data_IF_056916535515
#
_entry.id   IF_056916535515
#
_cell.length_a   1.000
_cell.length_b   1.000
_cell.length_c   1.000
_cell.angle_alpha   90.00
_cell.angle_beta   90.00
_cell.angle_gamma   90.00
#
_symmetry.space_group_name_H-M   'P 1'
#
loop_
_entity.id
_entity.type
_entity.pdbx_description
1 polymer ?
#
# COMPACT_ATOMS: atom_id res chain seq x y z
N UNK A 1 -11.63 44.14 21.53
CA UNK A 1 -12.63 42.98 20.49
C UNK A 1 -11.20 42.24 20.55
N UNK A 2 -11.54 41.06 20.23
CA UNK A 2 -10.68 39.61 19.67
C UNK A 2 -10.27 39.80 18.64
N UNK A 3 -9.17 40.15 18.08
CA UNK A 3 -8.91 39.89 16.68
C UNK A 3 -9.10 38.53 16.30
N UNK A 4 -10.34 38.44 15.33
CA UNK A 4 -11.08 37.35 14.59
C UNK A 4 -9.75 36.89 13.39
N UNK A 5 -8.94 36.19 13.75
CA UNK A 5 -7.86 35.57 12.43
C UNK A 5 -8.27 34.70 11.86
N UNK A 6 -8.68 34.78 10.21
CA UNK A 6 -9.32 33.28 9.74
C UNK A 6 -7.70 33.07 10.11
N UNK A 7 -7.52 31.33 10.63
CA UNK A 7 -6.64 29.91 10.70
C UNK A 7 -6.66 29.98 9.41
N UNK A 8 -5.34 30.08 9.36
CA UNK A 8 -4.74 29.29 7.69
C UNK A 8 -4.55 27.87 8.07
N UNK A 9 -5.42 26.74 7.03
CA UNK A 9 -5.80 25.62 7.54
C UNK A 9 -4.65 24.57 7.36
N UNK A 10 -3.83 24.59 7.57
CA UNK A 10 -2.19 24.28 7.84
C UNK A 10 -1.92 24.18 9.12
N UNK A 11 -2.41 25.48 9.99
CA UNK A 11 -1.70 25.80 11.61
C UNK A 11 -2.24 25.08 12.27
N UNK A 12 -2.94 23.96 12.73
CA UNK A 12 -2.94 22.85 13.67
C UNK A 12 -3.48 21.32 13.22
N UNK A 13 -2.22 21.34 11.92
CA UNK A 13 -1.90 20.12 11.43
C UNK A 13 -0.61 19.29 12.42
N UNK A 14 -1.10 17.60 12.07
CA UNK A 14 0.11 16.67 12.81
C UNK A 14 1.66 17.85 12.58
N UNK A 15 2.30 18.08 13.53
CA UNK A 15 3.43 18.67 13.76
C UNK A 15 4.67 17.46 14.21
N UNK A 16 6.09 16.87 13.35
CA UNK A 16 6.62 16.81 13.89
C UNK A 16 7.63 17.33 14.17
N UNK A 17 8.38 16.94 15.78
CA UNK A 17 9.32 17.82 16.13
C UNK A 17 10.58 16.31 16.64
N UNK A 18 11.76 16.25 16.12
CA UNK A 18 12.47 15.49 16.18
C UNK A 18 13.18 15.77 16.99
N UNK A 19 13.47 15.26 18.56
CA UNK A 19 14.06 15.15 20.11
C UNK A 19 15.63 14.94 20.10
N UNK A 20 16.40 16.06 20.63
CA UNK A 20 17.70 15.74 20.68
C UNK A 20 17.79 15.13 22.23
N UNK A 21 18.87 14.80 22.92
CA UNK A 21 18.88 14.05 23.73
C UNK A 21 19.10 14.41 24.61
N UNK A 22 18.07 14.09 25.98
CA UNK A 22 17.83 14.81 26.50
C UNK A 22 16.22 15.88 26.66
N UNK A 23 16.11 15.96 25.80
CA UNK A 23 15.10 17.39 25.32
C UNK A 23 13.87 16.83 25.76
N UNK A 24 13.28 17.52 26.61
CA UNK A 24 11.97 17.78 27.15
C UNK A 24 10.72 18.95 27.02
N UNK A 25 11.83 19.97 26.22
CA UNK A 25 10.92 21.14 25.65
C UNK A 25 10.75 21.09 24.57
N UNK A 26 9.43 21.13 23.54
CA UNK A 26 8.98 21.66 22.60
C UNK A 26 8.33 22.66 21.82
N UNK A 27 8.51 23.58 20.78
CA UNK A 27 7.92 24.44 20.73
C UNK A 27 6.38 24.15 19.61
N UNK A 28 5.27 24.35 20.33
CA UNK A 28 4.29 24.24 19.36
C UNK A 28 3.98 25.19 18.66
N UNK A 29 3.68 25.69 17.25
CA UNK A 29 3.76 26.71 15.95
C UNK A 29 2.40 26.98 16.29
N UNK A 30 1.81 26.77 17.01
CA UNK A 30 0.39 27.08 16.79
C UNK A 30 -0.41 27.91 18.59
N UNK A 31 -1.78 28.27 18.54
CA UNK A 31 -2.04 28.94 19.73
C UNK A 31 -2.80 28.06 20.24
N UNK A 32 -2.42 27.49 21.76
CA UNK A 32 -3.22 26.69 22.25
C UNK A 32 -3.95 27.15 23.55
N UNK A 33 -5.40 27.26 23.86
CA UNK A 33 -6.13 27.86 24.61
C UNK A 33 -6.09 26.63 25.56
N UNK A 34 -5.76 26.18 25.78
CA UNK A 34 -5.97 25.01 26.63
C UNK A 34 -5.03 24.04 26.69
N UNK A 35 -3.83 23.32 27.75
CA UNK A 35 -2.87 22.01 27.72
C UNK A 35 -4.02 20.86 27.15
N UNK A 36 -5.38 20.60 27.71
CA UNK A 36 -5.99 19.75 27.11
C UNK A 36 -6.11 19.59 25.88
N UNK A 37 -6.55 20.51 25.21
CA UNK A 37 -6.69 20.32 23.38
C UNK A 37 -5.61 20.34 22.94
N UNK A 38 -4.47 19.36 23.47
CA UNK A 38 -3.17 18.99 22.48
C UNK A 38 -3.24 17.62 22.93
N UNK A 39 -2.65 16.80 21.73
CA UNK A 39 -2.79 15.42 21.61
C UNK A 39 -1.36 15.44 21.36
N UNK A 40 -0.40 14.90 22.12
CA UNK A 40 0.71 14.30 21.73
C UNK A 40 0.94 12.69 21.98
N UNK A 41 1.87 12.66 21.00
CA UNK A 41 2.36 11.11 20.46
C UNK A 41 3.85 11.14 20.40
N UNK A 42 4.82 9.97 20.71
CA UNK A 42 5.81 9.64 20.82
C UNK A 42 5.96 8.47 19.56
N UNK A 43 6.87 8.79 18.67
CA UNK A 43 7.46 7.73 18.13
C UNK A 43 8.91 7.29 18.22
N UNK A 44 9.33 6.24 19.10
CA UNK A 44 10.62 6.44 19.64
C UNK A 44 11.69 6.23 18.13
N UNK A 45 12.94 6.51 18.33
CA UNK A 45 13.92 5.99 17.53
C UNK A 45 13.80 4.36 17.02
N UNK A 46 13.82 4.08 15.62
CA UNK A 46 13.98 2.98 15.57
C UNK A 46 12.53 2.05 15.44
N UNK A 47 11.44 2.90 15.62
CA UNK A 47 9.96 2.19 15.67
C UNK A 47 9.46 2.87 14.09
N UNK A 48 8.21 1.95 13.71
CA UNK A 48 7.81 2.56 12.54
C UNK A 48 6.23 2.98 13.06
N UNK A 49 5.91 3.00 13.74
CA UNK A 49 4.66 3.71 14.76
C UNK A 49 4.71 4.14 16.25
N UNK A 50 3.83 5.19 15.76
CA UNK A 50 3.46 6.00 17.05
C UNK A 50 2.83 5.40 18.21
N UNK A 51 3.55 5.57 19.30
CA UNK A 51 3.07 5.35 20.40
C UNK A 51 1.67 5.36 21.15
N UNK A 52 0.95 5.44 22.43
CA UNK A 52 0.07 6.20 23.09
C UNK A 52 0.02 7.18 23.20
N UNK A 53 -1.36 7.78 23.02
CA UNK A 53 -1.75 9.41 23.50
C UNK A 53 -1.14 9.62 25.13
N UNK A 54 -0.42 10.45 25.18
CA UNK A 54 0.26 10.99 26.76
C UNK A 54 -1.09 11.79 27.14
N UNK A 55 -1.02 11.62 28.68
CA UNK A 55 -1.94 12.15 29.34
C UNK A 55 -1.35 13.75 29.90
N UNK A 56 -2.22 14.64 29.42
CA UNK A 56 -1.76 16.07 30.02
C UNK A 56 -1.92 16.16 31.63
N UNK A 57 -0.65 16.95 32.08
CA UNK A 57 -0.60 16.79 33.79
C UNK A 57 -0.20 15.69 34.26
N UNK A 58 0.04 14.69 33.51
CA UNK A 58 0.96 13.34 33.87
C UNK A 58 1.92 13.43 32.98
N UNK A 59 1.99 12.99 32.21
CA UNK A 59 3.29 12.86 30.72
C UNK A 59 3.66 14.05 30.28
N UNK A 60 3.04 15.06 30.77
CA UNK A 60 3.33 16.84 30.09
C UNK A 60 2.47 17.83 30.14
N UNK A 61 3.16 18.92 30.41
CA UNK A 61 1.96 20.07 30.67
C UNK A 61 2.76 21.23 29.08
N UNK A 62 1.72 22.21 29.24
CA UNK A 62 1.60 23.32 28.17
C UNK A 62 1.90 24.42 28.91
N UNK A 63 2.61 25.20 28.59
CA UNK A 63 2.65 26.47 28.91
C UNK A 63 2.39 27.30 27.97
N UNK A 64 2.31 29.02 27.55
CA UNK A 64 2.04 30.29 26.82
C UNK A 64 0.72 30.13 26.35
N UNK A 65 0.05 29.40 26.79
CA UNK A 65 -1.36 29.12 26.77
C UNK A 65 -2.23 30.65 26.33
N UNK A 66 -2.89 30.68 25.00
CA UNK A 66 -3.79 31.68 24.25
C UNK A 66 -2.57 32.63 23.81
N UNK A 67 -1.26 32.40 23.70
CA UNK A 67 -0.22 33.48 23.05
C UNK A 67 -0.11 33.53 21.89
N UNK A 68 -0.56 34.74 21.12
CA UNK A 68 -0.14 34.92 19.64
C UNK A 68 1.31 34.69 19.04
N UNK A 69 2.14 33.60 18.66
CA UNK A 69 3.22 33.12 18.64
C UNK A 69 3.14 31.13 19.06
N UNK A 70 2.53 30.70 19.36
CA UNK A 70 2.48 29.53 20.09
C UNK A 70 2.64 29.41 21.44
N UNK A 71 2.74 27.32 21.81
CA UNK A 71 2.88 27.51 22.91
C UNK A 71 3.99 26.48 23.60
N UNK A 72 3.89 26.10 24.61
CA UNK A 72 5.26 25.42 24.59
C UNK A 72 5.22 24.08 25.28
N UNK A 73 5.38 23.20 24.94
CA UNK A 73 5.25 21.46 25.53
C UNK A 73 6.26 21.28 26.11
N UNK A 74 6.38 20.52 27.46
CA UNK A 74 7.63 19.84 28.14
C UNK A 74 6.65 18.89 28.89
N UNK A 75 7.58 17.74 28.28
CA UNK A 75 7.58 16.29 28.52
C UNK A 75 8.16 16.23 29.97
N UNK A 76 7.48 15.01 31.32
CA UNK A 76 7.83 14.45 32.23
C UNK A 76 9.27 13.86 31.95
N UNK A 77 9.30 13.54 31.22
CA UNK A 77 10.66 12.71 30.63
C UNK A 77 11.56 12.59 29.51
N UNK A 78 12.83 13.23 29.98
CA UNK A 78 13.72 13.25 28.55
C UNK A 78 13.71 12.14 27.17
N UNK A 79 13.54 12.94 26.06
CA UNK A 79 13.63 12.45 25.08
C UNK A 79 14.98 11.80 24.44
N UNK A 80 15.04 10.43 23.80
CA UNK A 80 16.32 10.01 23.24
C UNK A 80 16.55 10.47 21.96
N UNK A 81 17.96 11.02 21.50
CA UNK A 81 17.81 11.28 20.21
C UNK A 81 17.24 11.14 19.11
N UNK A 82 16.66 11.52 18.14
CA UNK A 82 15.99 10.79 17.02
C UNK A 82 14.51 10.19 17.71
N UNK A 83 13.96 10.35 18.71
CA UNK A 83 12.43 10.47 18.76
C UNK A 83 12.05 11.77 17.70
N UNK A 84 10.38 11.33 17.52
CA UNK A 84 9.62 11.75 16.91
C UNK A 84 8.29 12.46 17.62
N UNK A 85 8.71 13.18 18.44
CA UNK A 85 7.12 14.27 18.76
C UNK A 85 6.24 14.83 18.10
N UNK A 86 5.35 14.01 17.61
CA UNK A 86 4.16 14.54 16.93
C UNK A 86 3.05 15.43 17.89
N UNK A 87 2.94 16.50 17.91
CA UNK A 87 1.49 17.15 18.36
C UNK A 87 0.56 17.66 17.59
N UNK A 88 -0.37 17.57 17.72
CA UNK A 88 -1.93 17.88 17.20
C UNK A 88 -2.77 18.54 18.04
N UNK A 89 -3.39 19.80 17.29
CA UNK A 89 -4.51 20.48 17.86
C UNK A 89 -5.81 19.78 17.72
N UNK A 90 -6.11 19.25 19.42
CA UNK A 90 -7.51 18.89 19.28
C UNK A 90 -8.53 19.39 20.51
N UNK A 91 -9.64 19.97 19.61
CA UNK A 91 -10.79 20.83 20.04
C UNK A 91 -11.26 19.50 21.34
N UNK A 92 -11.59 19.71 22.76
CA UNK A 92 -12.48 19.13 23.51
C UNK A 92 -13.71 19.31 22.81
N UNK A 93 -15.08 18.44 22.74
CA UNK A 93 -16.08 18.38 22.36
C UNK A 93 -16.86 19.08 23.17
N UNK A 94 -16.79 19.12 24.70
CA UNK A 94 -17.45 19.60 25.86
C UNK A 94 -16.68 20.47 26.45
N UNK A 95 -16.99 21.72 27.25
CA UNK A 95 -16.33 21.94 28.22
C UNK A 95 -17.35 23.02 29.24
N UNK A 96 -17.07 23.18 30.23
CA UNK A 96 -17.88 23.74 31.60
C UNK A 96 -17.01 24.88 31.52
N UNK A 97 -17.47 26.07 31.82
CA UNK A 97 -17.44 27.29 31.60
C UNK A 97 -17.92 28.27 32.83
N UNK A 98 -17.69 28.54 33.52
CA UNK A 98 -18.28 29.45 34.41
C UNK A 98 -18.34 30.80 34.20
N UNK A 99 -19.43 31.46 33.51
CA UNK A 99 -19.55 32.36 32.82
C UNK A 99 -20.51 33.68 33.82
N UNK A 100 -20.72 33.25 34.88
CA UNK A 100 -21.69 33.77 35.92
C UNK A 100 -20.26 34.16 37.33
N UNK A 101 -20.02 34.98 38.25
CA UNK A 101 -19.60 34.88 39.25
C UNK A 101 -20.74 35.86 40.02
N UNK A 102 -21.10 35.31 41.34
CA UNK A 102 -21.62 36.44 42.08
C UNK A 102 -22.90 37.02 41.80
N UNK A 103 -23.56 36.98 40.49
CA UNK A 103 -24.68 37.01 40.25
C UNK A 103 -24.55 38.16 38.76
N UNK A 104 -23.10 38.07 38.43
CA UNK A 104 -22.93 39.00 37.58
C UNK A 104 -21.88 38.21 36.05
N UNK A 105 -22.48 38.89 34.68
CA UNK A 105 -21.81 38.20 33.87
C UNK A 105 -20.62 38.88 33.52
N UNK A 106 -19.40 37.74 33.48
CA UNK A 106 -18.12 38.61 33.15
C UNK A 106 -17.71 38.43 31.68
N UNK A 107 -17.75 39.32 31.04
CA UNK A 107 -17.38 39.14 29.85
C UNK A 107 -16.48 38.68 29.02
N UNK A 108 -15.44 38.65 29.51
CA UNK A 108 -13.75 38.34 29.30
C UNK A 108 -13.76 36.37 29.14
N UNK A 109 -14.32 35.43 29.88
CA UNK A 109 -14.62 34.28 29.80
C UNK A 109 -15.73 34.14 28.57
N UNK A 110 -16.66 35.16 28.43
CA UNK A 110 -17.48 34.51 27.30
C UNK A 110 -17.10 34.94 25.85
N UNK A 111 -16.62 36.12 25.92
CA UNK A 111 -15.49 36.44 24.48
C UNK A 111 -14.35 35.44 24.65
N UNK A 112 -13.53 34.60 25.66
CA UNK A 112 -12.88 33.94 25.21
C UNK A 112 -13.29 32.26 24.84
N UNK A 113 -14.74 31.76 25.76
CA UNK A 113 -16.01 30.56 24.82
C UNK A 113 -16.13 31.58 23.52
N UNK A 114 -16.52 32.41 22.99
CA UNK A 114 -16.78 33.29 21.79
C UNK A 114 -15.49 32.76 20.44
N UNK A 115 -14.68 32.99 21.08
CA UNK A 115 -13.17 32.64 20.16
C UNK A 115 -13.11 31.24 19.83
N UNK A 116 -13.35 30.58 21.13
CA UNK A 116 -13.21 29.08 20.92
C UNK A 116 -14.02 28.33 19.74
N UNK A 117 -14.88 28.94 20.16
CA UNK A 117 -16.35 28.45 19.17
C UNK A 117 -16.32 28.46 18.28
N UNK A 118 -15.97 29.60 17.72
CA UNK A 118 -15.28 30.41 16.40
C UNK A 118 -13.89 29.48 15.36
N UNK A 119 -13.07 29.20 16.52
CA UNK A 119 -12.14 28.33 15.94
C UNK A 119 -12.40 27.04 15.54
N UNK A 120 -13.44 26.92 16.13
CA UNK A 120 -14.05 24.79 16.43
C UNK A 120 -14.79 24.74 14.70
N UNK A 121 -15.09 26.07 14.96
CA UNK A 121 -16.19 26.17 13.51
C UNK A 121 -15.60 26.11 11.92
N UNK A 122 -14.63 26.92 12.54
CA UNK A 122 -13.28 26.95 11.36
C UNK A 122 -12.40 25.68 11.03
N UNK A 123 -12.22 24.93 12.02
CA UNK A 123 -11.75 23.72 12.28
C UNK A 123 -12.83 22.69 11.55
N UNK A 124 -13.82 22.20 11.88
CA UNK A 124 -14.98 21.66 11.20
C UNK A 124 -14.88 21.95 9.80
N UNK A 125 -15.25 23.29 9.16
CA UNK A 125 -15.30 23.97 7.81
C UNK A 125 -13.88 23.24 7.28
N UNK A 126 -13.04 23.51 7.45
CA UNK A 126 -11.45 22.93 7.43
C UNK A 126 -11.57 21.21 6.89
N UNK A 127 -11.95 20.40 8.07
CA UNK A 127 -11.99 18.99 7.92
C UNK A 127 -13.14 18.40 6.91
N UNK A 128 -14.14 19.24 6.79
CA UNK A 128 -15.40 18.87 5.91
C UNK A 128 -14.60 18.83 4.47
N UNK A 129 -14.03 19.86 3.91
CA UNK A 129 -13.22 20.64 2.71
C UNK A 129 -12.40 19.31 2.62
N UNK A 130 -11.59 18.47 3.60
CA UNK A 130 -10.64 17.96 3.42
C UNK A 130 -10.84 17.11 3.45
N UNK A 131 -12.64 16.10 3.89
CA UNK A 131 -13.41 15.15 3.21
C UNK A 131 -13.48 14.82 1.82
N UNK A 132 -13.60 15.43 1.34
CA UNK A 132 -13.87 16.05 0.16
C UNK A 132 -13.23 15.92 -1.33
N UNK A 133 -11.59 16.39 -0.90
CA UNK A 133 -10.50 16.02 -1.47
C UNK A 133 -10.12 14.47 -1.08
N UNK A 134 -10.65 13.99 -0.08
CA UNK A 134 -9.90 12.66 0.35
C UNK A 134 -11.06 11.91 -0.90
N UNK A 135 -12.45 12.00 -1.14
CA UNK A 135 -13.46 11.44 -1.48
C UNK A 135 -13.01 11.13 -3.21
N UNK A 136 -12.32 12.08 -3.58
CA UNK A 136 -12.11 11.91 -4.84
C UNK A 136 -10.88 11.66 -5.76
N UNK A 137 -9.59 11.66 -4.17
CA UNK A 137 -8.71 10.56 -4.25
C UNK A 137 -8.90 8.99 -4.33
N UNK A 138 -9.82 8.50 -3.58
CA UNK A 138 -10.53 6.97 -3.02
C UNK A 138 -10.99 6.75 -4.30
N UNK A 139 -11.33 7.79 -5.22
CA UNK A 139 -12.63 7.16 -6.44
C UNK A 139 -11.26 7.23 -7.40
N UNK A 140 -10.68 7.60 -7.50
CA UNK A 140 -9.38 7.68 -8.35
C UNK A 140 -8.40 6.05 -7.86
N UNK A 141 -8.64 5.89 -6.58
CA UNK A 141 -7.53 4.77 -6.19
C UNK A 141 -8.79 2.99 -6.83
N UNK A 142 -9.97 3.60 -6.44
CA UNK A 142 -11.10 2.51 -6.70
C UNK A 142 -11.19 2.08 -8.03
N UNK A 143 -11.03 2.99 -9.06
CA UNK A 143 -10.84 2.88 -10.54
C UNK A 143 -9.56 2.10 -10.91
N UNK A 144 -8.73 2.74 -10.52
CA UNK A 144 -6.98 1.86 -10.31
C UNK A 144 -6.98 0.44 -10.18
N UNK A 145 -7.60 -0.03 -8.84
CA UNK A 145 -7.74 -1.37 -8.84
C UNK A 145 -8.77 -2.17 -9.62
N UNK A 146 -9.62 -1.77 -9.87
CA UNK A 146 -10.41 -2.29 -10.49
C UNK A 146 -9.42 -2.39 -12.35
N UNK A 147 -8.97 -1.76 -13.14
CA UNK A 147 -8.57 -1.96 -13.82
C UNK A 147 -7.19 -2.98 -13.90
N UNK A 148 -6.42 -3.04 -12.32
CA UNK A 148 -5.01 -4.24 -12.32
C UNK A 148 -6.18 -5.39 -12.09
N UNK A 149 -7.30 -5.60 -11.47
CA UNK A 149 -7.96 -7.09 -11.36
C UNK A 149 -7.90 -7.37 -12.81
N UNK A 150 -8.68 -6.46 -13.66
CA UNK A 150 -8.75 -6.50 -15.49
C UNK A 150 -7.75 -7.36 -15.74
N UNK A 151 -6.39 -5.97 -15.48
CA UNK A 151 -5.56 -6.87 -16.20
C UNK A 151 -4.71 -8.16 -15.83
N UNK A 152 -5.13 -8.58 -14.09
CA UNK A 152 -4.55 -9.39 -13.94
C UNK A 152 -5.93 -11.00 -14.49
N UNK A 153 -6.93 -10.65 -15.01
CA UNK A 153 -7.83 -11.86 -15.12
C UNK A 153 -6.96 -12.29 -16.84
N UNK A 154 -6.99 -10.39 -17.56
CA UNK A 154 -6.22 -11.16 -18.67
C UNK A 154 -4.90 -11.87 -18.64
N UNK A 155 -3.93 -11.66 -17.71
CA UNK A 155 -2.83 -12.74 -17.77
C UNK A 155 -2.86 -13.94 -17.57
N UNK A 156 -4.09 -14.50 -16.66
CA UNK A 156 -4.29 -15.52 -16.34
C UNK A 156 -5.20 -16.18 -17.13
N UNK A 157 -5.78 -15.77 -18.04
CA UNK A 157 -6.40 -15.68 -19.62
C UNK A 157 -5.10 -16.12 -20.57
N UNK A 158 -4.12 -15.13 -20.49
CA UNK A 158 -2.86 -15.54 -21.49
C UNK A 158 -2.23 -16.85 -21.12
N UNK A 159 -1.79 -17.16 -19.65
CA UNK A 159 -1.30 -18.05 -19.23
C UNK A 159 -2.03 -19.59 -19.78
N UNK A 160 -3.02 -19.33 -19.48
CA UNK A 160 -3.68 -20.84 -19.67
C UNK A 160 -3.47 -21.09 -21.40
N UNK A 161 -3.52 -19.99 -22.24
CA UNK A 161 -3.34 -20.34 -23.84
C UNK A 161 -1.65 -20.34 -23.66
N UNK A 162 -1.15 -19.99 -22.96
CA UNK A 162 0.39 -20.83 -23.61
C UNK A 162 0.55 -22.09 -23.13
N UNK A 163 0.24 -22.52 -21.95
CA UNK A 163 -0.14 -24.13 -21.78
C UNK A 163 -0.48 -24.90 -22.81
N UNK A 164 -1.89 -24.36 -23.11
CA UNK A 164 -2.29 -25.11 -23.72
C UNK A 164 -1.70 -25.38 -25.77
N UNK A 165 -0.77 -24.28 -25.71
CA UNK A 165 0.39 -24.16 -26.88
C UNK A 165 1.12 -25.37 -26.76
N UNK A 166 1.86 -25.24 -25.33
CA UNK A 166 2.61 -25.99 -25.03
C UNK A 166 2.43 -27.30 -25.11
N UNK A 167 1.23 -27.63 -24.67
CA UNK A 167 0.78 -29.09 -24.97
C UNK A 167 0.56 -29.56 -26.17
N UNK A 168 0.17 -28.71 -27.32
CA UNK A 168 0.08 -28.93 -28.41
C UNK A 168 1.16 -29.01 -29.31
N UNK A 169 2.31 -28.34 -28.97
CA UNK A 169 3.95 -28.56 -29.41
C UNK A 169 4.62 -29.94 -28.72
N UNK A 170 4.27 -29.88 -27.92
CA UNK A 170 4.28 -31.80 -27.10
C UNK A 170 3.75 -32.76 -28.43
N UNK A 171 2.45 -32.87 -28.69
CA UNK A 171 1.96 -34.00 -29.03
C UNK A 171 2.10 -33.74 -30.43
N UNK A 172 2.66 -32.57 -31.32
CA UNK A 172 3.06 -32.63 -32.51
C UNK A 172 4.56 -33.02 -32.76
N UNK A 173 5.23 -33.06 -31.51
CA UNK A 173 6.58 -33.52 -31.41
C UNK A 173 6.89 -34.91 -31.35
N UNK A 174 5.65 -35.37 -30.68
CA UNK A 174 5.30 -36.82 -30.30
C UNK A 174 4.68 -37.77 -31.75
N UNK A 175 3.56 -36.82 -32.68
CA UNK A 175 3.33 -37.74 -34.17
C UNK A 175 4.99 -37.52 -34.97
N UNK A 176 5.39 -36.76 -34.91
CA UNK A 176 7.20 -36.36 -35.70
C UNK A 176 7.72 -37.21 -35.53
N UNK A 177 8.06 -38.14 -34.07
CA UNK A 177 8.76 -38.50 -33.79
C UNK A 177 8.22 -40.43 -34.13
N UNK A 178 6.80 -40.46 -33.93
CA UNK A 178 6.35 -41.61 -34.61
C UNK A 178 6.34 -41.91 -35.75
N UNK A 179 6.44 -41.17 -36.78
CA UNK A 179 6.23 -40.75 -38.18
C UNK A 179 7.55 -41.11 -38.81
N UNK A 180 8.25 -40.75 -38.30
CA UNK A 180 10.19 -41.15 -38.66
C UNK A 180 10.42 -42.43 -37.82
N UNK A 181 9.51 -42.99 -37.07
CA UNK A 181 10.09 -44.23 -36.65
C UNK A 181 9.26 -45.51 -37.84
N UNK A 182 8.43 -45.28 -38.29
CA UNK A 182 7.34 -45.65 -39.30
C UNK A 182 8.11 -45.35 -40.51
N UNK A 183 8.65 -44.74 -41.06
CA UNK A 183 9.27 -43.92 -41.93
C UNK A 183 10.59 -45.14 -42.28
N UNK A 184 11.04 -45.06 -41.21
CA UNK A 184 12.29 -45.74 -40.72
C UNK A 184 12.06 -47.69 -40.58
N UNK A 185 10.97 -47.96 -40.75
CA UNK A 185 11.06 -49.36 -40.47
C UNK A 185 10.60 -49.75 -41.98
N UNK A 186 9.71 -48.82 -42.55
CA UNK A 186 8.87 -49.05 -44.32
C UNK A 186 11.11 -49.18 -45.08
N UNK A 187 11.51 -48.48 -44.46
CA UNK A 187 12.97 -48.16 -45.60
C UNK A 187 13.81 -49.62 -45.14
N UNK A 188 13.52 -50.07 -43.92
CA UNK A 188 14.31 -51.61 -42.89
C UNK A 188 13.44 -52.57 -43.91
N UNK A 189 12.25 -52.56 -44.67
CA UNK A 189 11.66 -53.64 -44.78
C UNK A 189 11.76 -53.93 -46.38
N UNK A 190 11.87 -52.50 -47.20
CA UNK A 190 12.02 -52.31 -48.67
C UNK A 190 13.33 -52.94 -48.50
N UNK A 191 14.43 -52.53 -48.35
CA UNK A 191 15.85 -52.88 -48.08
C UNK A 191 15.61 -54.50 -48.05
N UNK A 192 15.17 -55.26 -47.26
CA UNK A 192 14.92 -56.43 -46.93
C UNK A 192 14.02 -57.32 -48.17
N UNK A 193 13.42 -56.75 -48.67
CA UNK A 193 12.77 -57.09 -49.88
C UNK A 193 13.40 -56.83 -50.91
N UNK A 194 14.03 -56.35 -51.51
CA UNK A 194 15.08 -55.31 -52.30
C UNK A 194 16.40 -56.61 -52.07
N UNK A 195 16.86 -57.21 -51.34
CA UNK A 195 17.87 -58.12 -50.96
C UNK A 195 17.44 -59.50 -51.43
N UNK A 196 15.97 -59.99 -51.44
CA UNK A 196 15.61 -61.52 -51.19
C UNK A 196 15.02 -61.17 -52.68
N UNK A 197 15.08 -60.54 -53.16
CA UNK A 197 14.42 -60.14 -54.72
C UNK A 197 15.36 -60.62 -55.92
N UNK A 198 16.98 -59.80 -55.54
CA UNK A 198 18.22 -60.58 -56.21
C UNK A 198 18.50 -62.33 -55.90
N UNK A 199 18.37 -62.60 -55.43
CA UNK A 199 18.94 -64.06 -54.76
C UNK A 199 17.65 -64.83 -55.16
N UNK A 200 16.51 -64.73 -56.23
CA UNK A 200 15.63 -65.39 -56.77
C UNK A 200 15.82 -65.34 -58.52
N UNK A 201 17.21 -64.37 -58.60
CA UNK A 201 17.51 -63.95 -60.11
C UNK A 201 18.52 -64.68 -60.54
N UNK A 202 18.13 -66.03 -61.04
CA UNK A 202 18.21 -66.74 -62.46
C UNK A 202 20.26 -66.87 -62.87
N UNK A 203 20.95 -67.25 -61.76
CA UNK A 203 22.03 -68.30 -62.00
C UNK A 203 21.49 -70.13 -61.88
N UNK A 204 20.33 -69.97 -62.32
CA UNK A 204 19.38 -71.73 -63.03
C UNK A 204 20.55 -71.80 -64.63
N UNK A 205 21.77 -71.65 -64.46
CA UNK A 205 22.86 -72.20 -65.26
C UNK A 205 22.15 -73.74 -66.06
N UNK A 206 21.65 -73.62 -67.20
CA UNK A 206 20.56 -74.85 -67.65
C UNK A 206 21.60 -75.79 -67.98
N UNK A 207 22.91 -75.82 -67.44
CA UNK A 207 23.81 -76.74 -67.95
C UNK A 207 24.08 -77.61 -66.86
N UNK A 208 23.79 -76.99 -65.41
CA UNK A 208 24.09 -77.98 -64.04
C UNK A 208 23.08 -79.19 -63.97
N UNK A 209 23.63 -80.71 -64.53
CA UNK A 209 22.78 -81.71 -64.49
C UNK A 209 22.09 -81.85 -62.73
N UNK A 210 21.01 -81.74 -63.20
CA UNK A 210 20.42 -82.15 -61.77
C UNK A 210 18.82 -81.61 -61.02
N UNK A 211 18.80 -80.43 -61.89
CA UNK A 211 17.17 -80.03 -61.79
C UNK A 211 16.22 -80.36 -62.73
N UNK A 212 15.68 -81.59 -62.46
CA UNK A 212 14.27 -82.23 -63.12
C UNK A 212 13.36 -81.45 -62.62
N UNK A 213 12.96 -80.66 -64.13
CA UNK A 213 11.69 -79.83 -63.99
C UNK A 213 9.84 -81.03 -64.89
N UNK A 214 10.57 -82.57 -65.09
CA UNK A 214 9.77 -83.36 -65.72
C UNK A 214 8.56 -83.68 -64.07
N UNK A 215 7.44 -83.59 -64.58
CA UNK A 215 5.66 -83.40 -64.34
C UNK A 215 5.64 -83.61 -62.70
#
# INVERSE_FOLDING_TARGET
>A
MSQQFPIPQTTRGPYDATATEGQVNFDVPFIVFDGADLQVRIKPVGETVFGPLLLFGVDFTVSQLAIPGGARLSLSVGRSAGDVVRYKGARLAKRETSVTLGGSVRSSPLELELDKVTVTLQELRRDVGAVEVIGDELVVVQATLADHEARLLSADEAADLVEQAQGAVEAASGFSSTAQGYAADAATYAAMLGANLFDFALESDPATPGYDWSE
#
